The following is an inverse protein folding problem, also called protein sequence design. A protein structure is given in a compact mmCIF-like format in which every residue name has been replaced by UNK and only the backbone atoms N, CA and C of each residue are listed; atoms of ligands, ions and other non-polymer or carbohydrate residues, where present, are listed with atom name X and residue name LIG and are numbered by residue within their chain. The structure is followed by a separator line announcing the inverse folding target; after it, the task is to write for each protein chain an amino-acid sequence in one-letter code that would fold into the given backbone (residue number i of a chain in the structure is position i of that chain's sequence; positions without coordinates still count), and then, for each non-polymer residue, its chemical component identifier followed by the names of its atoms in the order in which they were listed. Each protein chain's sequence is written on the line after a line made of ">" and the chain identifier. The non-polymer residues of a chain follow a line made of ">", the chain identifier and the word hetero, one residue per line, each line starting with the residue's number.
data_IF_729129233158
#
_entry.id   IF_729129233158
#
_cell.length_a   1.000
_cell.length_b   1.000
_cell.length_c   1.000
_cell.angle_alpha   90.00
_cell.angle_beta   90.00
_cell.angle_gamma   90.00
#
_symmetry.space_group_name_H-M   'P 1'
#
loop_
_entity.id
_entity.type
_entity.pdbx_description
1 polymer ?
#
# COMPACT_ATOMS: atom_id res chain seq x y z
N UNK A 1 -15.23 -16.31 -8.40
CA UNK A 1 -14.86 -16.63 -7.08
C UNK A 1 -12.93 -17.36 -6.94
N UNK A 2 -11.94 -16.52 -6.42
CA UNK A 2 -11.92 -16.55 -5.29
C UNK A 2 -11.32 -14.85 -5.62
N UNK A 3 -11.85 -13.88 -4.74
CA UNK A 3 -11.30 -12.54 -4.65
C UNK A 3 -10.96 -12.57 -3.25
N UNK A 4 -10.74 -13.50 -2.64
CA UNK A 4 -10.15 -13.95 -1.23
C UNK A 4 -9.10 -13.10 -1.11
N UNK A 5 -8.65 -12.32 0.06
CA UNK A 5 -7.67 -11.47 0.84
C UNK A 5 -6.44 -12.61 1.06
N UNK A 6 -5.44 -13.26 0.83
CA UNK A 6 -4.49 -14.01 1.07
C UNK A 6 -3.29 -13.14 1.87
N UNK A 7 -2.73 -13.36 3.21
CA UNK A 7 -2.06 -12.86 4.17
C UNK A 7 -0.26 -13.74 3.54
N UNK A 8 0.21 -13.43 3.17
CA UNK A 8 0.99 -13.82 2.49
C UNK A 8 2.20 -13.04 3.50
N UNK A 9 3.06 -13.78 4.61
CA UNK A 9 4.36 -12.84 5.31
C UNK A 9 3.59 -11.20 5.69
N UNK A 10 4.40 -10.19 5.59
CA UNK A 10 3.89 -9.18 5.61
C UNK A 10 3.07 -8.54 4.98
N UNK A 11 2.39 -8.69 3.77
CA UNK A 11 1.33 -8.46 2.85
C UNK A 11 0.29 -8.87 2.79
N UNK A 12 -0.56 -8.69 2.02
CA UNK A 12 -2.08 -9.30 1.66
C UNK A 12 -2.45 -9.25 0.54
N UNK A 13 -3.07 -10.47 -0.41
CA UNK A 13 -2.96 -10.26 -1.80
C UNK A 13 -4.55 -10.73 -2.23
N UNK A 14 -4.83 -9.72 -3.28
CA UNK A 14 -5.89 -10.35 -3.77
C UNK A 14 -5.60 -10.65 -5.39
N UNK A 15 -6.62 -11.40 -5.78
CA UNK A 15 -6.37 -11.70 -7.40
C UNK A 15 -7.74 -10.80 -7.68
N UNK A 16 -7.14 -9.75 -9.05
CA UNK A 16 -8.22 -9.05 -9.74
C UNK A 16 -8.00 -9.47 -11.17
N UNK A 17 -9.04 -9.11 -12.59
CA UNK A 17 -9.14 -9.28 -13.65
C UNK A 17 -9.52 -7.76 -13.66
N UNK A 18 -8.45 -6.81 -14.66
CA UNK A 18 -8.73 -5.40 -15.29
C UNK A 18 -10.08 -5.22 -15.88
N UNK A 19 -10.77 -4.43 -15.91
CA UNK A 19 -12.51 -4.33 -16.41
C UNK A 19 -12.42 -3.17 -17.69
N UNK A 20 -11.37 -2.22 -17.34
CA UNK A 20 -10.97 -1.27 -18.29
C UNK A 20 -9.69 -1.20 -18.57
N UNK A 21 -9.28 -0.13 -19.21
CA UNK A 21 -7.67 0.33 -19.33
C UNK A 21 -7.42 0.95 -18.20
N UNK A 22 -6.30 0.83 -17.29
CA UNK A 22 -6.15 1.67 -16.37
C UNK A 22 -4.53 1.27 -16.06
N UNK A 23 -3.39 2.45 -15.84
CA UNK A 23 -2.06 2.06 -15.56
C UNK A 23 -1.25 1.65 -16.61
N UNK A 24 -0.71 0.32 -16.27
CA UNK A 24 -0.17 -0.05 -16.74
C UNK A 24 -1.03 -1.68 -17.94
N UNK A 25 -2.19 -1.43 -17.10
CA UNK A 25 -3.26 -3.03 -18.02
C UNK A 25 -4.16 -2.41 -18.87
N UNK A 26 -4.56 -3.37 -19.44
CA UNK A 26 -5.53 -3.36 -20.46
C UNK A 26 -6.66 -4.16 -19.98
N UNK A 27 -7.84 -4.13 -20.84
CA UNK A 27 -9.16 -5.00 -20.51
C UNK A 27 -9.06 -6.18 -20.12
N UNK A 28 -8.73 -7.32 -19.26
CA UNK A 28 -8.68 -8.79 -18.99
C UNK A 28 -7.54 -9.53 -18.66
N UNK A 29 -6.42 -8.00 -18.20
CA UNK A 29 -4.87 -8.31 -17.92
C UNK A 29 -5.59 -8.91 -16.17
N UNK A 30 -4.45 -10.15 -15.72
CA UNK A 30 -4.63 -9.85 -14.51
C UNK A 30 -3.51 -9.06 -13.62
N UNK A 31 -3.77 -8.98 -12.43
CA UNK A 31 -2.94 -8.62 -11.82
C UNK A 31 -3.63 -8.82 -10.17
N UNK A 32 -2.31 -8.07 -9.31
CA UNK A 32 -2.72 -8.71 -7.51
C UNK A 32 -3.10 -7.28 -6.74
N UNK A 33 -3.95 -7.28 -6.00
CA UNK A 33 -4.23 -6.15 -5.38
C UNK A 33 -3.21 -6.01 -3.62
N UNK A 34 -2.82 -5.41 -3.36
CA UNK A 34 -1.51 -5.66 -1.90
C UNK A 34 -1.98 -4.20 -1.26
N UNK A 35 -2.25 -5.31 0.16
CA UNK A 35 -2.68 -4.64 1.32
C UNK A 35 -1.90 -4.69 2.31
N UNK A 36 -1.86 -3.76 3.33
CA UNK A 36 -1.43 -3.66 4.22
C UNK A 36 -1.83 -4.06 5.81
N UNK A 37 -1.76 -5.24 6.14
CA UNK A 37 -1.63 -5.21 7.74
C UNK A 37 -1.59 -4.63 8.64
N UNK A 38 -2.70 -4.20 9.54
CA UNK A 38 -2.04 -2.94 10.50
C UNK A 38 -0.99 -3.46 11.57
N UNK A 39 -0.64 -4.37 11.63
CA UNK A 39 0.26 -4.74 12.75
C UNK A 39 1.41 -5.06 12.07
N UNK A 40 2.84 -5.32 12.64
CA UNK A 40 4.24 -4.87 12.27
C UNK A 40 4.75 -3.79 11.47
N UNK A 41 6.19 -3.93 11.35
CA UNK A 41 6.95 -3.09 10.65
C UNK A 41 6.38 -3.17 9.36
N UNK A 42 6.75 -2.53 8.02
CA UNK A 42 6.70 -2.90 6.61
C UNK A 42 8.35 -3.42 6.45
N UNK A 43 8.99 -3.43 7.62
CA UNK A 43 10.53 -4.08 6.82
C UNK A 43 10.52 -4.67 5.22
N UNK A 44 11.80 -4.12 4.77
CA UNK A 44 12.42 -4.00 3.97
C UNK A 44 12.43 -5.77 2.76
N UNK A 45 12.81 -6.41 3.69
CA UNK A 45 13.18 -7.73 3.54
C UNK A 45 12.00 -8.66 3.93
N UNK A 46 11.05 -8.26 4.76
CA UNK A 46 9.63 -9.21 4.90
C UNK A 46 9.08 -8.72 3.95
N UNK A 47 8.80 -7.44 3.30
CA UNK A 47 8.11 -7.11 2.25
C UNK A 47 8.40 -7.60 0.93
N UNK A 48 9.80 -7.88 0.67
CA UNK A 48 10.58 -8.43 -0.29
C UNK A 48 10.10 -9.91 -0.68
N UNK A 49 9.99 -10.60 0.33
CA UNK A 49 10.16 -12.18 0.69
C UNK A 49 8.47 -12.12 0.56
N UNK A 50 7.53 -11.23 0.95
CA UNK A 50 6.10 -11.22 0.79
C UNK A 50 5.74 -11.69 -0.76
N UNK A 51 6.42 -10.31 -1.38
CA UNK A 51 5.76 -10.31 -2.65
C UNK A 51 6.84 -11.68 -3.42
N UNK A 52 7.94 -12.17 -3.46
CA UNK A 52 8.26 -13.22 -4.08
C UNK A 52 7.88 -14.41 -3.84
N UNK A 53 7.30 -15.06 -2.45
CA UNK A 53 6.65 -16.04 -1.82
C UNK A 53 5.02 -15.68 -3.03
N UNK A 54 4.32 -14.71 -2.83
CA UNK A 54 3.01 -14.74 -3.77
C UNK A 54 3.45 -14.79 -4.95
N UNK A 55 4.69 -14.37 -5.70
CA UNK A 55 4.31 -14.93 -7.00
C UNK A 55 4.61 -16.19 -7.43
N UNK A 56 5.47 -16.96 -6.62
CA UNK A 56 5.56 -19.01 -6.76
C UNK A 56 4.10 -18.85 -6.40
N UNK A 57 3.66 -18.48 -5.47
CA UNK A 57 1.91 -19.45 -4.73
C UNK A 57 0.82 -18.94 -5.74
N UNK A 58 0.72 -17.44 -6.26
CA UNK A 58 -0.27 -17.41 -7.43
C UNK A 58 0.35 -18.04 -8.71
N UNK A 59 1.08 -18.13 -9.10
CA UNK A 59 1.69 -18.92 -10.39
C UNK A 59 1.20 -20.45 -9.97
N UNK A 60 1.30 -21.16 -9.05
CA UNK A 60 1.29 -22.86 -8.94
C UNK A 60 -0.74 -22.51 -8.75
N UNK A 61 -0.96 -21.54 -7.90
CA UNK A 61 -2.47 -21.84 -7.59
C UNK A 61 -3.21 -21.22 -9.38
N UNK A 62 -2.72 -20.37 -10.04
CA UNK A 62 -3.67 -19.61 -11.29
C UNK A 62 -2.63 -19.44 -12.65
N UNK A 63 -2.52 -21.19 -12.97
CA UNK A 63 -1.11 -21.11 -13.99
C UNK A 63 -1.61 -20.46 -15.40
N UNK A 64 -3.16 -20.55 -15.07
CA UNK A 64 -4.14 -19.66 -16.77
C UNK A 64 -3.93 -18.06 -16.58
N UNK A 65 -3.65 -17.60 -15.84
CA UNK A 65 -4.22 -16.15 -15.33
C UNK A 65 -2.25 -15.63 -15.01
N UNK A 66 -1.90 -15.40 -16.03
CA UNK A 66 -0.66 -14.77 -16.17
C UNK A 66 -0.48 -12.95 -15.29
N UNK A 67 -0.63 -12.93 -14.31
CA UNK A 67 -0.33 -11.76 -13.71
C UNK A 67 0.69 -10.82 -13.62
N UNK A 68 0.54 -9.66 -14.38
CA UNK A 68 1.48 -8.67 -14.78
C UNK A 68 2.12 -7.63 -13.74
N UNK A 69 1.07 -7.24 -13.43
CA UNK A 69 1.31 -5.72 -12.47
C UNK A 69 0.94 -6.10 -10.48
N UNK A 70 1.24 -5.67 -10.38
CA UNK A 70 0.39 -5.37 -8.60
C UNK A 70 0.36 -3.68 -8.38
N UNK A 71 -0.95 -3.67 -7.76
CA UNK A 71 -1.73 -2.04 -7.64
C UNK A 71 -1.94 -2.01 -5.90
N UNK A 72 -1.49 -0.79 -5.29
CA UNK A 72 -1.64 -0.17 -4.19
C UNK A 72 -2.82 0.57 -4.08
N UNK A 73 -3.77 0.82 -3.32
CA UNK A 73 -4.39 1.95 -2.91
C UNK A 73 -4.23 2.46 -1.41
N UNK A 74 -3.66 3.10 -0.82
CA UNK A 74 -3.06 3.33 0.32
C UNK A 74 -2.70 4.90 0.99
N UNK A 75 -3.05 5.38 2.37
CA UNK A 75 -2.46 7.21 2.56
C UNK A 75 -1.13 6.80 2.32
N UNK A 76 -0.41 5.52 2.83
CA UNK A 76 1.00 5.48 3.03
C UNK A 76 1.88 5.79 1.22
N UNK A 77 1.04 6.09 0.31
CA UNK A 77 1.67 6.38 -1.12
C UNK A 77 0.90 7.65 -1.61
N UNK A 78 0.97 8.64 -0.17
CA UNK A 78 1.06 9.89 -0.23
C UNK A 78 2.46 10.87 -0.59
N UNK A 79 2.93 11.06 -1.33
CA UNK A 79 4.21 11.88 -1.36
C UNK A 79 5.04 12.48 -0.42
N UNK A 80 3.84 13.33 0.45
CA UNK A 80 4.18 13.82 1.51
C UNK A 80 4.85 13.34 2.88
N UNK A 81 4.39 12.18 2.76
CA UNK A 81 4.94 11.07 3.52
C UNK A 81 6.31 11.04 3.57
N UNK A 82 6.73 10.74 2.24
CA UNK A 82 7.91 10.41 1.84
C UNK A 82 8.73 11.45 2.13
N UNK A 83 8.22 12.71 1.85
CA UNK A 83 8.98 13.63 2.16
C UNK A 83 9.43 14.40 3.65
N UNK A 84 8.32 13.93 4.59
CA UNK A 84 8.15 14.10 5.86
C UNK A 84 9.03 13.05 6.80
N UNK A 85 9.12 11.71 6.07
CA UNK A 85 9.78 10.41 6.37
C UNK A 85 10.97 9.65 5.77
N UNK A 86 11.69 10.51 5.37
CA UNK A 86 12.33 9.57 4.20
C UNK A 86 13.27 8.48 4.04
N UNK A 87 13.54 8.14 5.49
CA UNK A 87 14.47 7.20 5.84
C UNK A 87 13.51 6.06 6.56
N UNK A 88 11.73 5.85 6.95
CA UNK A 88 11.19 5.39 7.20
C UNK A 88 11.22 3.86 6.24
N UNK A 89 10.34 2.47 6.80
CA UNK A 89 9.99 1.48 6.38
C UNK A 89 8.73 1.96 5.19
N UNK A 90 8.08 2.81 5.90
CA UNK A 90 6.74 3.10 5.15
C UNK A 90 7.00 3.93 3.95
N UNK A 91 7.88 4.97 3.66
CA UNK A 91 8.44 5.84 2.34
C UNK A 91 9.23 4.49 2.12
N UNK A 92 10.27 3.77 2.21
CA UNK A 92 10.49 2.67 1.45
C UNK A 92 9.57 1.51 0.62
N UNK A 93 8.71 1.51 1.61
CA UNK A 93 7.70 0.85 0.78
C UNK A 93 7.01 1.36 -0.50
N UNK A 94 6.42 2.90 0.06
CA UNK A 94 5.64 3.85 -0.73
C UNK A 94 6.56 4.32 -2.16
N UNK A 95 8.08 3.72 -2.38
CA UNK A 95 9.02 4.12 -3.30
C UNK A 95 8.93 3.26 -4.61
N UNK A 96 8.50 1.89 -3.98
CA UNK A 96 8.16 0.74 -4.55
C UNK A 96 6.91 0.67 -6.24
N UNK A 97 6.38 1.53 -5.44
CA UNK A 97 5.47 2.01 -6.52
C UNK A 97 5.60 2.98 -7.34
N UNK A 98 5.08 3.18 -9.38
CA UNK A 98 4.92 4.18 -9.93
C UNK A 98 3.62 4.87 -9.34
N UNK A 99 3.35 5.75 -8.75
CA UNK A 99 2.17 6.66 -8.39
C UNK A 99 1.38 6.78 -9.42
N UNK A 100 0.26 6.66 -9.63
CA UNK A 100 -1.12 7.26 -10.69
C UNK A 100 -1.93 8.30 -10.39
N UNK A 101 -2.42 8.16 -9.50
CA UNK A 101 -3.49 9.18 -8.94
C UNK A 101 -3.35 9.44 -7.32
N UNK A 102 -3.98 10.48 -6.88
CA UNK A 102 -4.33 10.86 -5.23
C UNK A 102 -5.63 11.07 -5.74
N UNK A 103 -6.60 10.66 -4.49
CA UNK A 103 -7.38 11.71 -4.10
C UNK A 103 -7.57 11.99 -2.60
N UNK A 104 -7.78 12.99 -2.40
CA UNK A 104 -8.30 13.64 -0.53
C UNK A 104 -8.78 12.61 -0.43
N UNK A 105 -7.75 12.00 0.92
CA UNK A 105 -9.15 11.14 1.85
C UNK A 105 -8.38 11.36 3.28
N UNK A 106 -8.74 12.30 4.01
CA UNK A 106 -8.31 13.49 4.88
C UNK A 106 -8.01 12.38 6.38
N UNK A 107 -9.07 11.20 6.40
CA UNK A 107 -9.43 10.57 7.25
C UNK A 107 -8.39 9.30 7.72
N UNK A 108 -8.07 8.56 6.65
CA UNK A 108 -7.20 7.70 6.47
C UNK A 108 -5.73 7.36 6.92
N UNK A 109 -5.08 8.85 7.19
CA UNK A 109 -3.92 8.86 7.79
C UNK A 109 -3.86 8.89 9.29
N UNK A 110 -5.25 9.49 9.46
CA UNK A 110 -5.37 9.66 11.26
C UNK A 110 -6.33 8.46 11.93
N UNK A 111 -6.98 8.09 11.03
CA UNK A 111 -7.46 6.28 11.55
C UNK A 111 -6.75 5.46 11.61
N UNK A 112 -5.60 5.50 10.39
CA UNK A 112 -4.55 4.07 10.67
C UNK A 112 -3.55 4.40 11.92
N UNK A 113 -3.23 5.88 11.99
CA UNK A 113 -2.33 5.97 13.29
C UNK A 113 -2.79 6.45 14.58
N UNK A 114 -4.23 6.62 14.53
CA UNK A 114 -4.43 6.83 15.92
C UNK A 114 -5.96 6.12 16.38
N UNK A 115 -6.56 5.50 15.27
CA UNK A 115 -8.03 4.37 15.31
C UNK A 115 -9.04 5.52 15.76
N UNK A 116 -8.83 6.62 15.12
CA UNK A 116 -9.83 7.41 15.18
C UNK A 116 -9.88 8.49 13.78
N UNK A 117 -11.02 9.16 13.47
CA UNK A 117 -11.25 9.39 12.21
C UNK A 117 -11.60 11.43 12.59
N UNK A 118 -11.95 11.38 13.93
CA UNK A 118 -12.61 12.38 14.69
C UNK A 118 -11.43 13.97 14.74
N UNK A 119 -11.30 14.87 13.77
CA UNK A 119 -10.56 15.83 13.74
C UNK A 119 -10.39 16.71 15.50
N UNK A 120 -11.85 16.77 15.90
CA UNK A 120 -11.92 17.34 16.96
C UNK A 120 -10.95 16.83 18.00
N UNK A 121 -10.60 15.93 18.31
CA UNK A 121 -9.04 14.94 18.99
C UNK A 121 -8.09 15.28 18.75
N UNK A 122 -7.17 15.57 17.11
CA UNK A 122 -6.69 16.25 17.27
C UNK A 122 -5.05 16.83 18.14
N UNK A 123 -5.87 18.10 18.49
CA UNK A 123 -5.57 18.78 19.80
C UNK A 123 -4.71 17.61 21.10
N UNK A 124 -5.69 16.68 21.56
CA UNK A 124 -4.79 16.02 22.34
C UNK A 124 -4.33 14.25 22.15
N UNK A 125 -4.04 14.36 20.30
CA UNK A 125 -3.43 13.29 20.12
C UNK A 125 -2.25 13.04 20.46
N UNK A 126 -1.42 12.00 21.32
CA UNK A 126 -0.37 11.31 21.19
C UNK A 126 1.05 11.91 19.90
N UNK A 127 2.01 12.64 20.32
CA UNK A 127 3.19 12.80 19.52
C UNK A 127 4.81 11.88 19.70
N UNK A 128 4.08 10.69 20.47
CA UNK A 128 5.45 10.37 20.68
C UNK A 128 6.57 9.43 19.88
N UNK A 129 5.76 9.44 18.62
CA UNK A 129 6.40 8.95 17.22
C UNK A 129 6.76 9.87 16.31
N UNK A 130 7.69 9.44 15.32
CA UNK A 130 7.67 10.07 14.53
C UNK A 130 6.46 10.35 13.75
N UNK A 131 5.81 8.72 13.65
CA UNK A 131 4.51 9.08 11.97
C UNK A 131 3.44 9.80 12.74
N UNK A 132 3.42 9.82 14.01
CA UNK A 132 2.27 10.39 15.09
C UNK A 132 2.68 12.11 14.44
N UNK A 133 3.38 12.67 14.94
CA UNK A 133 4.41 14.19 14.76
C UNK A 133 3.94 14.48 13.34
N UNK A 134 4.48 13.88 12.06
CA UNK A 134 4.06 13.99 10.28
C UNK A 134 2.65 14.39 10.23
N UNK A 135 1.56 13.06 11.17
CA UNK A 135 0.44 13.09 10.51
C UNK A 135 -0.41 14.38 10.99
N UNK A 136 0.42 14.73 12.50
CA UNK A 136 -0.42 15.61 12.87
C UNK A 136 -0.18 17.39 12.43
N UNK A 137 1.22 17.15 12.32
CA UNK A 137 2.00 18.77 11.77
C UNK A 137 1.32 18.60 10.47
N UNK A 138 0.89 17.63 10.02
CA UNK A 138 0.16 18.23 8.62
C UNK A 138 -0.72 18.97 8.72
N UNK A 139 -1.90 18.06 9.23
CA UNK A 139 -3.01 18.29 9.90
C UNK A 139 -3.00 20.00 10.19
N UNK A 140 -2.65 20.35 11.13
CA UNK A 140 -2.29 22.13 12.08
C UNK A 140 -1.61 22.85 10.89
N UNK A 141 -0.97 22.07 10.12
CA UNK A 141 -0.57 23.58 8.67
C UNK A 141 -1.97 23.65 7.64
N UNK A 142 -3.00 23.01 7.75
CA UNK A 142 -4.11 23.19 7.10
C UNK A 142 -3.97 22.24 5.90
N UNK A 143 -3.04 21.39 5.93
CA UNK A 143 -2.68 20.46 4.64
C UNK A 143 -3.72 18.93 4.94
N UNK A 144 -4.00 18.35 3.34
CA UNK A 144 -4.87 17.51 3.45
C UNK A 144 -4.28 15.84 2.86
N UNK A 145 -4.81 14.92 3.39
CA UNK A 145 -3.91 13.74 3.33
C UNK A 145 -4.15 13.20 2.64
N UNK A 146 -3.94 12.35 1.17
CA UNK A 146 -4.56 11.70 0.51
C UNK A 146 -4.47 10.22 0.36
N UNK A 147 -5.42 9.31 -0.80
CA UNK A 147 -4.82 7.92 -0.53
C UNK A 147 -4.22 7.89 -2.38
N UNK A 148 -2.82 7.75 -1.87
CA UNK A 148 -2.36 6.99 -3.46
C UNK A 148 -2.77 6.03 -3.95
N UNK A 149 -2.94 5.59 -5.39
CA UNK A 149 -2.95 4.76 -6.03
C UNK A 149 -1.67 4.40 -7.20
N UNK A 150 -1.22 3.53 -6.94
CA UNK A 150 0.22 3.02 -7.46
C UNK A 150 0.38 1.77 -7.99
N UNK A 151 1.39 1.54 -8.93
CA UNK A 151 1.62 0.03 -9.61
C UNK A 151 2.92 -0.32 -9.46
N UNK A 152 3.41 -1.51 -9.08
CA UNK A 152 4.56 -2.10 -9.47
C UNK A 152 4.77 -3.32 -10.30
N UNK A 153 5.69 -3.68 -10.72
CA UNK A 153 5.78 -4.69 -11.70
C UNK A 153 5.72 -5.81 -10.81
N UNK A 154 5.05 -6.70 -11.56
CA UNK A 154 4.69 -8.14 -11.08
C UNK A 154 5.76 -8.87 -10.75
N UNK A 155 6.68 -9.28 -9.59
CA UNK A 155 7.81 -10.38 -9.93
C UNK A 155 8.04 -11.53 -10.80
N UNK A 156 9.15 -11.46 -10.85
CA UNK A 156 9.42 -13.39 -11.68
C UNK A 156 9.12 -14.44 -10.55
N UNK A 157 8.53 -15.45 -11.16
CA UNK A 157 9.11 -16.69 -10.19
C UNK A 157 10.68 -16.69 -9.94
N UNK A 158 10.74 -16.65 -8.08
CA UNK A 158 12.40 -16.82 -8.13
C UNK A 158 12.87 -18.20 -8.58
N UNK A 159 14.18 -18.13 -9.35
CA UNK A 159 14.63 -19.96 -9.33
C UNK A 159 14.57 -20.86 -8.25
N UNK A 160 14.52 -21.93 -7.98
CA UNK A 160 14.78 -22.49 -7.26
C UNK A 160 15.81 -22.69 -6.66
#
# INVERSE_FOLDING_TARGET
>A
MDGSLLRIGRLQFHLRQQAAPRGPLTTGDWFVGVHIPGDGPLDPTAVDKSLDAAASIFADRFPDRPIVAASCDSWLLDPHLATSMPASNMSGFARRFALESLRPEPTDALYFTFRTRDFARVPRLPRDTSLQRAVLDRIEAGGIWQVGSGWLPWPAVPSP
#
